data_IF_503987744581
#
_entry.id   IF_503987744581
#
_cell.length_a   1.000
_cell.length_b   1.000
_cell.length_c   1.000
_cell.angle_alpha   90.00
_cell.angle_beta   90.00
_cell.angle_gamma   90.00
#
_symmetry.space_group_name_H-M   'P 1'
#
loop_
_entity.id
_entity.type
_entity.pdbx_description
1 polymer ?
#
# COMPACT_ATOMS: atom_id res chain seq x y z
N UNK A 1 -10.23 -18.43 -6.36
CA UNK A 1 -9.62 -18.85 -5.11
C UNK A 1 -10.44 -18.02 -4.50
N UNK A 2 -10.98 -18.71 -3.28
CA UNK A 2 -11.70 -18.12 -1.51
C UNK A 2 -10.92 -17.04 -1.70
N UNK A 3 -10.89 -15.90 -1.68
CA UNK A 3 -9.90 -15.11 -0.80
C UNK A 3 -10.35 -15.07 0.76
N UNK A 4 -11.10 -15.27 1.19
CA UNK A 4 -12.06 -15.18 2.43
C UNK A 4 -11.13 -15.45 3.37
N UNK A 5 -10.68 -16.95 3.25
CA UNK A 5 -9.52 -17.65 4.41
C UNK A 5 -8.74 -17.01 4.62
N UNK A 6 -7.88 -16.38 3.56
CA UNK A 6 -6.35 -15.37 3.96
C UNK A 6 -6.95 -14.24 4.74
N UNK A 7 -8.25 -13.76 4.46
CA UNK A 7 -8.32 -11.68 4.97
C UNK A 7 -9.05 -12.59 6.17
N UNK A 8 -9.47 -13.42 6.92
CA UNK A 8 -9.54 -13.58 8.31
C UNK A 8 -8.43 -14.20 9.20
N UNK A 9 -7.20 -14.35 8.61
CA UNK A 9 -5.95 -15.13 8.95
C UNK A 9 -5.05 -13.59 8.70
N UNK A 10 -4.94 -12.64 7.98
CA UNK A 10 -4.44 -11.28 8.11
C UNK A 10 -5.15 -10.67 9.13
N UNK A 11 -6.23 -10.46 8.91
CA UNK A 11 -6.73 -9.51 10.36
C UNK A 11 -6.97 -9.75 11.54
N UNK A 12 -7.13 -11.38 12.27
CA UNK A 12 -6.68 -11.97 12.85
C UNK A 12 -5.08 -11.96 13.55
N UNK A 13 -4.38 -11.78 12.53
CA UNK A 13 -2.73 -11.56 12.64
C UNK A 13 -2.23 -9.98 12.58
N UNK A 14 -2.88 -9.49 12.09
CA UNK A 14 -2.81 -8.07 12.55
C UNK A 14 -3.35 -7.12 13.53
N UNK A 15 -4.42 -7.62 13.86
CA UNK A 15 -4.93 -7.38 15.81
C UNK A 15 -3.89 -7.68 16.44
N UNK A 16 -3.64 -9.30 16.51
CA UNK A 16 -2.47 -9.50 17.65
C UNK A 16 -1.36 -9.23 17.70
N UNK A 17 -1.07 -9.11 16.40
CA UNK A 17 0.66 -8.45 15.61
C UNK A 17 0.60 -6.66 16.21
N UNK A 18 -0.41 -5.90 15.99
CA UNK A 18 -0.66 -4.65 16.25
C UNK A 18 -0.72 -4.09 18.15
N UNK A 19 -0.80 -5.13 18.55
CA UNK A 19 -1.26 -4.81 20.28
C UNK A 19 0.02 -5.30 20.64
N UNK A 20 0.36 -6.98 20.45
CA UNK A 20 2.12 -6.85 20.83
C UNK A 20 3.05 -5.59 20.68
N UNK A 21 2.97 -5.53 19.43
CA UNK A 21 3.96 -4.17 19.12
C UNK A 21 3.08 -2.96 20.09
N UNK A 22 2.55 -2.84 19.93
CA UNK A 22 2.05 -1.69 20.83
C UNK A 22 2.38 -1.19 22.39
N UNK A 23 2.29 -3.07 22.67
CA UNK A 23 2.25 -3.13 24.41
C UNK A 23 4.62 -3.37 24.79
N UNK A 24 5.06 -3.78 23.53
CA UNK A 24 6.67 -3.70 23.67
C UNK A 24 7.13 -2.71 22.70
N UNK A 25 6.26 -1.76 22.00
CA UNK A 25 7.10 -0.81 21.59
C UNK A 25 7.59 0.51 22.82
N UNK A 26 9.12 1.07 23.07
CA UNK A 26 8.84 1.74 23.60
C UNK A 26 8.84 3.41 23.23
N UNK A 27 8.36 3.42 22.76
CA UNK A 27 8.28 4.58 21.80
C UNK A 27 6.61 5.51 22.28
N UNK A 28 6.83 6.88 22.45
CA UNK A 28 5.27 7.29 23.18
C UNK A 28 4.18 7.33 22.05
N UNK A 29 2.70 7.22 21.95
CA UNK A 29 1.68 7.27 21.20
C UNK A 29 2.11 7.88 19.88
N UNK A 30 2.15 9.57 20.72
CA UNK A 30 2.73 10.93 19.40
C UNK A 30 3.66 10.29 18.51
N UNK A 31 4.33 9.70 19.12
CA UNK A 31 5.90 9.72 17.75
C UNK A 31 5.35 7.98 17.11
N UNK A 32 4.46 6.98 17.49
CA UNK A 32 3.79 5.83 16.74
C UNK A 32 3.42 6.87 16.08
N UNK A 33 2.16 7.10 16.43
CA UNK A 33 1.14 8.03 15.25
C UNK A 33 2.11 8.87 13.78
N UNK A 34 2.99 10.00 14.87
CA UNK A 34 3.91 10.85 13.69
C UNK A 34 4.73 9.54 12.43
N UNK A 35 4.92 8.95 13.18
CA UNK A 35 5.71 7.80 11.96
C UNK A 35 4.78 6.75 11.42
N UNK A 36 3.78 6.59 11.58
CA UNK A 36 3.10 5.85 10.88
C UNK A 36 2.33 6.73 9.79
N UNK A 37 1.81 8.30 10.51
CA UNK A 37 1.46 8.79 9.20
C UNK A 37 2.73 9.22 8.20
N UNK A 38 3.59 8.83 8.49
CA UNK A 38 5.00 9.58 7.57
C UNK A 38 5.29 7.96 6.98
N UNK A 39 5.32 7.07 7.64
CA UNK A 39 5.32 5.88 6.35
C UNK A 39 4.33 5.37 5.72
N UNK A 40 3.14 6.01 6.30
CA UNK A 40 1.68 5.81 5.29
C UNK A 40 1.94 6.94 3.58
N UNK A 41 2.49 7.81 4.28
CA UNK A 41 3.13 8.73 3.27
C UNK A 41 3.50 8.71 2.18
N UNK A 42 4.92 8.22 2.33
CA UNK A 42 5.71 7.11 1.71
C UNK A 42 5.36 6.73 0.84
N UNK A 43 4.90 5.52 1.56
CA UNK A 43 4.01 4.30 0.74
C UNK A 43 2.94 4.66 -0.25
N UNK A 44 2.20 5.92 -0.13
CA UNK A 44 0.92 6.54 -1.11
C UNK A 44 2.26 7.12 -2.39
N UNK A 45 3.27 7.65 -2.13
CA UNK A 45 3.90 8.06 -3.00
C UNK A 45 4.91 7.17 -3.74
N UNK A 46 5.47 6.51 -2.72
CA UNK A 46 5.96 5.30 -4.13
C UNK A 46 5.41 4.43 -4.71
N UNK A 47 3.73 4.18 -4.08
CA UNK A 47 2.68 3.84 -4.93
C UNK A 47 2.18 4.38 -6.12
N UNK A 48 2.27 5.96 -6.11
CA UNK A 48 1.98 6.92 -6.94
C UNK A 48 3.51 6.83 -8.28
N UNK A 49 4.12 6.40 -8.06
CA UNK A 49 5.80 6.72 -8.76
C UNK A 49 5.35 5.09 -9.41
N UNK A 50 5.17 3.88 -8.99
CA UNK A 50 5.06 2.97 -9.08
C UNK A 50 4.19 2.63 -10.84
N UNK A 51 3.10 3.98 -10.50
CA UNK A 51 1.88 4.12 -11.24
C UNK A 51 2.66 4.58 -12.59
N UNK A 52 3.54 6.37 -12.57
CA UNK A 52 3.69 6.56 -13.08
C UNK A 52 4.88 6.06 -14.20
N UNK A 53 5.81 4.82 -13.12
CA UNK A 53 6.76 4.42 -13.82
C UNK A 53 6.07 3.68 -15.07
N UNK A 54 5.08 3.01 -14.45
CA UNK A 54 4.88 2.40 -15.51
C UNK A 54 3.77 2.49 -16.67
N UNK A 55 3.32 3.92 -16.87
CA UNK A 55 3.08 4.79 -17.60
C UNK A 55 3.35 5.42 -18.69
N UNK A 56 5.04 5.40 -18.06
CA UNK A 56 6.30 5.53 -18.93
C UNK A 56 7.10 4.58 -19.89
N UNK A 57 6.94 3.29 -19.20
CA UNK A 57 7.15 2.09 -20.23
C UNK A 57 6.25 1.44 -21.01
N UNK A 58 5.34 1.63 -20.22
CA UNK A 58 4.02 1.48 -21.38
C UNK A 58 3.74 2.39 -22.61
N UNK A 59 4.02 3.84 -22.15
CA UNK A 59 4.56 4.75 -23.75
C UNK A 59 5.66 4.31 -24.71
N UNK A 60 6.89 4.21 -24.00
CA UNK A 60 8.40 3.79 -24.72
C UNK A 60 7.74 2.92 -25.50
N UNK A 61 7.12 1.84 -24.98
CA UNK A 61 6.87 0.57 -26.31
C UNK A 61 6.39 0.75 -26.89
N UNK A 62 5.11 1.77 -27.11
CA UNK A 62 4.24 1.93 -27.79
C UNK A 62 4.85 3.22 -28.70
N UNK A 63 5.41 3.68 -28.59
CA UNK A 63 6.80 4.13 -29.56
C UNK A 63 7.61 3.87 -30.23
N UNK A 64 8.24 2.91 -29.37
CA UNK A 64 8.96 1.73 -30.27
C UNK A 64 8.09 0.94 -31.00
N UNK A 65 7.29 0.60 -30.75
CA UNK A 65 6.01 -0.52 -31.92
C UNK A 65 6.03 0.61 -33.00
N UNK A 66 5.65 1.72 -32.97
CA UNK A 66 5.31 2.67 -34.36
C UNK A 66 6.38 2.82 -35.19
N UNK A 67 7.68 2.91 -34.23
CA UNK A 67 9.19 3.22 -35.33
C UNK A 67 9.37 1.73 -35.89
N UNK A 68 9.30 0.74 -35.20
CA UNK A 68 10.04 -0.54 -35.89
C UNK A 68 9.14 -1.71 -36.22
N UNK A 69 8.16 -1.21 -37.25
CA UNK A 69 7.22 -1.77 -37.60
C UNK A 69 7.46 -2.97 -38.27
N UNK A 70 8.99 -2.90 -39.05
CA UNK A 70 9.42 -4.31 -39.81
C UNK A 70 10.54 -5.05 -39.46
N UNK A 71 10.71 -5.08 -37.76
CA UNK A 71 12.13 -6.40 -37.49
C UNK A 71 10.71 -6.99 -36.26
N UNK A 72 10.83 -6.91 -35.24
CA UNK A 72 10.40 -7.85 -33.99
C UNK A 72 8.61 -7.24 -33.25
N UNK A 73 7.26 -7.75 -34.22
CA UNK A 73 6.12 -7.48 -33.39
C UNK A 73 6.05 -8.33 -32.27
N UNK A 74 6.44 -9.14 -32.44
CA UNK A 74 5.88 -10.50 -31.70
C UNK A 74 6.61 -9.93 -29.70
N UNK A 75 7.61 -10.26 -29.61
CA UNK A 75 8.04 -9.78 -28.37
C UNK A 75 7.59 -8.55 -28.14
N UNK A 76 7.36 -7.28 -28.79
CA UNK A 76 6.99 -6.11 -28.12
C UNK A 76 5.44 -6.19 -27.83
N UNK A 77 4.80 -7.01 -28.45
CA UNK A 77 3.38 -7.43 -27.75
C UNK A 77 3.19 -8.11 -26.87
N UNK A 78 3.72 -8.84 -26.69
CA UNK A 78 4.15 -10.10 -25.37
C UNK A 78 4.62 -9.24 -24.32
N UNK A 79 5.36 -7.88 -24.30
CA UNK A 79 5.67 -7.01 -22.64
C UNK A 79 4.58 -6.19 -22.90
N UNK A 80 4.08 -5.88 -23.85
CA UNK A 80 2.47 -4.94 -23.62
C UNK A 80 1.57 -5.77 -22.80
N UNK A 81 1.70 -7.09 -23.48
CA UNK A 81 0.57 -7.52 -22.54
C UNK A 81 1.14 -7.70 -21.30
N UNK A 82 2.41 -8.19 -20.84
CA UNK A 82 2.67 -8.73 -19.40
C UNK A 82 2.67 -7.07 -18.66
N UNK A 83 3.12 -5.93 -19.06
CA UNK A 83 2.55 -4.86 -18.19
C UNK A 83 1.12 -4.48 -18.03
N UNK A 84 0.88 -4.76 -19.32
CA UNK A 84 -1.02 -4.56 -18.82
C UNK A 84 -1.51 -5.52 -18.05
N UNK A 85 -1.32 -7.04 -18.38
CA UNK A 85 -1.84 -8.06 -17.05
C UNK A 85 -0.88 -7.15 -15.68
N UNK A 86 0.07 -6.99 -15.11
CA UNK A 86 0.87 -6.81 -14.00
C UNK A 86 0.19 -5.51 -13.26
N UNK A 87 -0.07 -4.36 -14.38
CA UNK A 87 -1.25 -3.13 -14.35
C UNK A 87 -2.59 -3.48 -13.58
N UNK A 88 -3.08 -4.38 -14.33
CA UNK A 88 -4.21 -4.94 -14.45
C UNK A 88 -4.67 -6.14 -12.54
N UNK A 89 -3.46 -6.71 -12.13
CA UNK A 89 -3.37 -7.52 -11.05
C UNK A 89 -3.26 -6.85 -9.88
N UNK A 90 -2.20 -5.17 -10.49
CA UNK A 90 -1.10 -4.58 -8.97
C UNK A 90 -2.28 -3.19 -8.95
N UNK A 91 -2.90 -2.93 -9.60
CA UNK A 91 -4.14 -2.09 -9.31
C UNK A 91 -5.46 -2.05 -8.79
N UNK A 92 -5.80 -3.24 -8.17
CA UNK A 92 -6.35 -3.22 -7.43
C UNK A 92 -5.97 -3.87 -5.85
N UNK A 93 -4.80 -4.33 -5.74
CA UNK A 93 -4.24 -4.14 -4.92
C UNK A 93 -3.71 -2.86 -3.82
N UNK A 94 -2.90 -2.31 -5.26
CA UNK A 94 -2.81 -1.16 -4.57
C UNK A 94 -3.88 0.06 -4.15
N UNK A 95 -5.58 0.38 -4.48
CA UNK A 95 -5.96 0.68 -4.20
C UNK A 95 -6.66 0.26 -2.97
N UNK A 96 -6.69 -1.25 -2.64
CA UNK A 96 -7.09 -1.68 -1.16
C UNK A 96 -6.14 -1.36 -0.29
N UNK A 97 -4.28 -1.06 -0.77
CA UNK A 97 -3.86 -0.84 0.49
C UNK A 97 -3.84 0.69 0.75
N UNK A 98 -3.87 1.71 -0.08
CA UNK A 98 -4.41 3.05 -0.05
C UNK A 98 -5.52 2.58 0.85
N UNK A 99 -6.76 2.34 0.31
CA UNK A 99 -7.72 2.28 1.43
C UNK A 99 -7.95 1.41 2.88
N UNK A 100 -7.25 0.59 3.16
CA UNK A 100 -6.80 0.14 4.22
C UNK A 100 -5.85 0.84 5.34
N UNK A 101 -5.15 1.42 3.97
CA UNK A 101 -3.79 2.48 5.00
C UNK A 101 -4.98 3.44 5.35
N UNK A 102 -5.81 4.27 5.02
CA UNK A 102 -7.24 4.80 5.21
C UNK A 102 -7.52 4.91 6.36
N UNK A 103 -8.33 3.65 6.60
CA UNK A 103 -8.65 2.90 7.21
C UNK A 103 -8.17 3.03 8.76
N UNK A 104 -7.21 2.61 8.95
CA UNK A 104 -6.11 2.79 9.84
C UNK A 104 -5.86 3.87 10.63
N UNK A 105 -5.43 4.99 8.94
CA UNK A 105 -5.59 6.17 9.96
C UNK A 105 -6.59 6.47 10.67
N UNK A 106 -8.02 6.63 10.14
CA UNK A 106 -9.15 7.29 11.29
C UNK A 106 -9.47 6.16 12.19
N UNK A 107 -9.36 4.91 12.09
CA UNK A 107 -9.44 4.03 13.23
C UNK A 107 -8.55 4.47 14.60
N UNK A 108 -6.84 4.67 14.11
CA UNK A 108 -6.63 5.18 15.37
C UNK A 108 -6.58 6.55 15.35
N UNK A 109 -7.55 7.82 14.94
CA UNK A 109 -7.86 8.87 15.47
C UNK A 109 -9.26 8.74 16.11
N UNK A 110 -9.95 7.65 15.93
CA UNK A 110 -11.61 7.20 16.83
C UNK A 110 -10.59 6.61 18.28
N UNK A 111 -9.89 5.74 18.21
CA UNK A 111 -9.20 5.18 19.50
C UNK A 111 -8.80 6.32 20.33
N UNK A 112 -7.98 7.56 19.87
CA UNK A 112 -7.82 8.50 20.08
C UNK A 112 -8.89 9.13 20.88
N UNK A 113 -9.79 9.42 20.78
CA UNK A 113 -10.92 10.55 20.74
C UNK A 113 -11.84 9.46 22.15
N UNK A 114 -11.64 8.46 21.91
CA UNK A 114 -12.29 7.09 23.49
C UNK A 114 -11.43 6.87 24.41
N UNK A 115 -9.84 7.00 24.38
CA UNK A 115 -8.62 7.45 25.43
C UNK A 115 -8.96 8.54 26.02
N UNK A 116 -9.30 8.38 27.81
CA UNK A 116 -9.20 9.01 28.16
C UNK A 116 -7.73 9.81 28.38
N UNK A 117 -7.47 11.26 28.36
CA UNK A 117 -6.33 11.72 28.84
C UNK A 117 -6.17 11.56 29.92
N UNK A 118 -5.16 10.28 30.40
CA UNK A 118 -4.38 9.77 31.41
C UNK A 118 -4.13 11.03 32.24
N UNK A 119 -4.74 11.40 33.53
CA UNK A 119 -4.44 11.95 34.49
C UNK A 119 -2.75 11.48 34.75
N UNK A 120 -1.96 12.56 35.33
CA UNK A 120 -0.95 12.27 36.33
C UNK A 120 -0.87 11.39 37.27
N UNK A 121 -0.17 10.25 37.09
CA UNK A 121 0.17 9.56 38.61
C UNK A 121 1.50 10.07 38.93
N UNK A 122 1.85 10.98 39.68
CA UNK A 122 2.87 11.54 40.58
C UNK A 122 2.42 10.16 41.44
N UNK A 123 3.87 9.69 41.64
CA UNK A 123 4.78 9.96 42.69
C UNK A 123 6.53 9.35 42.59
#
# INVERSE_FOLDING_TARGET
MKLAPLFYGLATGLLVGASTVLMTTPKSGMEVRSSFKASSNDFRDKLSDIKLQLASVKNSINNLTNSSKEVIPSTIEDLKSSIAQWKNETAPLQTQLQAEISSIQEAMAELEKKLPKKQEATV
#
